data_IF_843274927687
#
_entry.id   IF_843274927687
#
_cell.length_a   1.000
_cell.length_b   1.000
_cell.length_c   1.000
_cell.angle_alpha   90.00
_cell.angle_beta   90.00
_cell.angle_gamma   90.00
#
_symmetry.space_group_name_H-M   'P 1'
#
loop_
_entity.id
_entity.type
_entity.pdbx_description
1 polymer ?
#
# COMPACT_ATOMS: atom_id res chain seq x y z
N UNK A 1 -21.07 -4.76 23.02
CA UNK A 1 -21.36 -4.11 21.68
C UNK A 1 -19.77 -3.67 22.14
N UNK A 2 -18.66 -2.56 23.15
CA UNK A 2 -18.04 -1.96 23.21
C UNK A 2 -16.61 -3.08 22.84
N UNK A 3 -16.63 -3.97 23.88
CA UNK A 3 -15.66 -5.32 24.09
C UNK A 3 -15.28 -6.09 22.70
N UNK A 4 -16.96 -6.54 21.54
CA UNK A 4 -16.77 -6.99 20.16
C UNK A 4 -15.62 -5.96 19.21
N UNK A 5 -16.54 -4.57 19.14
CA UNK A 5 -15.93 -3.14 18.84
C UNK A 5 -14.34 -2.92 19.01
N UNK A 6 -13.86 -3.29 20.23
CA UNK A 6 -12.36 -3.06 20.46
C UNK A 6 -11.98 -4.35 19.78
N UNK A 7 -12.16 -5.31 20.11
CA UNK A 7 -11.71 -6.76 18.99
C UNK A 7 -11.37 -6.40 17.69
N UNK A 8 -12.28 -5.79 17.32
CA UNK A 8 -12.67 -5.70 15.88
C UNK A 8 -11.66 -4.86 15.04
N UNK A 9 -11.26 -3.70 15.97
CA UNK A 9 -10.11 -2.89 15.62
C UNK A 9 -8.67 -2.89 16.32
N UNK A 10 -8.46 -3.84 16.96
CA UNK A 10 -7.48 -4.88 17.61
C UNK A 10 -6.84 -5.56 16.48
N UNK A 11 -7.68 -5.96 15.60
CA UNK A 11 -7.50 -6.86 14.25
C UNK A 11 -6.66 -5.67 13.52
N UNK A 12 -5.27 -5.67 13.58
CA UNK A 12 -4.29 -4.58 13.13
C UNK A 12 -4.82 -4.05 12.17
N UNK A 13 -4.92 -5.01 10.89
CA UNK A 13 -5.25 -4.36 9.27
C UNK A 13 -6.64 -2.99 9.32
N UNK A 14 -7.46 -3.61 10.48
CA UNK A 14 -8.62 -2.54 10.13
C UNK A 14 -7.92 -1.15 11.05
N UNK A 15 -7.20 -0.68 11.21
CA UNK A 15 -6.11 -0.04 11.78
C UNK A 15 -5.55 1.15 10.95
N UNK A 16 -4.29 0.77 10.00
CA UNK A 16 -3.77 0.37 9.55
C UNK A 16 -4.95 1.11 7.97
N UNK A 17 -5.46 0.63 8.09
CA UNK A 17 -6.19 0.89 6.72
C UNK A 17 -7.22 2.19 7.11
N UNK A 18 -7.66 2.44 8.60
CA UNK A 18 -8.22 3.64 8.58
C UNK A 18 -7.34 4.50 8.83
N UNK A 19 -6.34 4.69 9.15
CA UNK A 19 -4.89 5.44 9.34
C UNK A 19 -4.98 6.10 7.95
N UNK A 20 -4.68 5.05 7.14
CA UNK A 20 -4.11 5.59 5.44
C UNK A 20 -5.55 6.11 4.83
N UNK A 21 -6.71 5.48 4.99
CA UNK A 21 -7.67 6.44 4.30
C UNK A 21 -7.68 8.28 5.07
N UNK A 22 -7.74 8.25 6.25
CA UNK A 22 -7.39 9.13 6.73
C UNK A 22 -6.41 10.37 6.56
N UNK A 23 -5.10 9.56 6.68
CA UNK A 23 -4.24 10.46 5.93
C UNK A 23 -4.19 11.00 4.99
N UNK A 24 -4.86 9.95 3.32
CA UNK A 24 -4.83 10.22 2.28
C UNK A 24 -5.70 11.50 2.02
N UNK A 25 -7.24 11.19 2.70
CA UNK A 25 -8.24 12.38 2.46
C UNK A 25 -7.70 13.44 3.31
N UNK A 26 -6.88 13.78 3.91
CA UNK A 26 -6.62 14.96 4.70
C UNK A 26 -5.64 15.71 3.55
N UNK A 27 -4.16 14.76 2.83
CA UNK A 27 -3.50 14.82 2.13
C UNK A 27 -3.97 15.66 0.98
N UNK A 28 -5.02 14.86 0.04
CA UNK A 28 -6.20 15.27 -0.87
C UNK A 28 -6.43 16.60 -0.50
N UNK A 29 -7.40 17.26 0.63
CA UNK A 29 -7.92 18.40 0.86
C UNK A 29 -6.51 19.59 0.67
N UNK A 30 -5.39 19.13 1.39
CA UNK A 30 -4.58 20.55 1.40
C UNK A 30 -3.93 20.55 0.06
N UNK A 31 -4.05 19.69 -0.99
CA UNK A 31 -3.12 19.52 -2.33
C UNK A 31 -4.76 20.24 -3.43
N UNK A 32 -5.83 19.97 -3.16
CA UNK A 32 -6.91 20.52 -3.37
C UNK A 32 -6.98 21.92 -3.34
N UNK A 33 -7.00 22.65 -2.06
CA UNK A 33 -6.97 23.64 -1.27
C UNK A 33 -6.11 24.92 -2.10
N UNK A 34 -4.44 23.87 -2.22
CA UNK A 34 -3.37 24.43 -3.44
C UNK A 34 -3.81 25.23 -4.61
N UNK A 35 -4.14 23.57 -5.17
CA UNK A 35 -5.19 24.04 -6.68
C UNK A 35 -6.23 25.11 -7.05
N UNK A 36 -6.50 25.00 -5.72
CA UNK A 36 -8.22 26.10 -5.97
C UNK A 36 -7.90 27.29 -6.01
N UNK A 37 -7.41 27.96 -4.50
CA UNK A 37 -6.97 28.92 -4.43
C UNK A 37 -5.99 30.01 -5.24
N UNK A 38 -4.73 28.70 -5.92
CA UNK A 38 -2.96 29.12 -6.30
C UNK A 38 -3.61 29.17 -7.87
N UNK A 39 -3.45 27.39 -8.26
CA UNK A 39 -3.42 27.25 -9.56
C UNK A 39 -4.99 27.95 -10.17
N UNK A 40 -5.53 27.33 -10.06
CA UNK A 40 -7.13 27.76 -10.59
C UNK A 40 -7.27 29.29 -10.80
N UNK A 41 -7.39 29.95 -10.37
CA UNK A 41 -7.10 31.47 -10.16
C UNK A 41 -5.89 32.25 -11.88
N UNK A 42 -4.81 31.47 -11.39
CA UNK A 42 -3.72 31.53 -11.95
C UNK A 42 -3.89 30.77 -14.20
N UNK A 43 -4.78 29.92 -13.79
CA UNK A 43 -5.28 29.61 -15.53
C UNK A 43 -6.23 29.88 -15.60
N UNK A 44 -7.30 30.51 -15.11
CA UNK A 44 -8.28 31.70 -15.42
C UNK A 44 -7.98 32.84 -15.50
N UNK A 45 -7.23 33.46 -14.94
CA UNK A 45 -6.21 34.84 -15.52
C UNK A 45 -6.01 34.59 -16.94
N UNK A 46 -4.94 33.25 -17.28
CA UNK A 46 -4.66 33.35 -18.75
C UNK A 46 -5.79 32.84 -19.44
N UNK A 47 -6.97 32.06 -18.79
CA UNK A 47 -8.14 31.60 -19.74
C UNK A 47 -9.04 32.16 -19.93
N UNK A 48 -9.23 33.98 -19.21
CA UNK A 48 -10.22 34.61 -19.29
C UNK A 48 -11.58 34.30 -17.94
N UNK A 49 -12.31 35.51 -18.02
CA UNK A 49 -13.42 35.35 -16.60
C UNK A 49 -14.51 34.19 -16.15
N UNK A 50 -14.48 33.16 -17.74
CA UNK A 50 -15.12 31.57 -17.13
C UNK A 50 -14.29 31.00 -18.27
N UNK A 51 -13.80 29.70 -16.50
CA UNK A 51 -13.34 28.65 -17.17
C UNK A 51 -13.28 28.36 -19.18
N UNK A 52 -12.12 28.52 -19.31
CA UNK A 52 -11.91 28.42 -20.57
C UNK A 52 -12.74 28.63 -21.54
N UNK A 53 -13.63 29.81 -21.91
CA UNK A 53 -15.06 29.79 -23.12
C UNK A 53 -15.05 29.31 -23.93
N UNK A 54 -14.52 27.79 -23.95
CA UNK A 54 -15.30 26.55 -25.03
C UNK A 54 -16.39 26.01 -24.40
N UNK A 55 -17.38 26.75 -23.62
CA UNK A 55 -18.75 26.44 -22.91
C UNK A 55 -19.67 26.66 -24.24
N UNK A 56 -19.97 25.32 -24.65
CA UNK A 56 -21.86 25.31 -25.78
C UNK A 56 -23.06 24.94 -25.05
N UNK A 57 -24.32 25.63 -25.49
CA UNK A 57 -25.61 25.42 -24.77
C UNK A 57 -25.65 24.14 -26.28
N UNK A 58 -26.07 22.69 -25.31
CA UNK A 58 -27.04 21.85 -26.30
C UNK A 58 -28.70 22.35 -26.66
N UNK A 59 -29.50 23.34 -25.76
CA UNK A 59 -30.57 24.02 -25.86
C UNK A 59 -30.16 25.35 -25.93
N UNK A 60 -30.79 26.23 -26.74
CA UNK A 60 -30.34 27.61 -26.44
C UNK A 60 -31.08 28.46 -25.47
N UNK A 61 -32.36 27.71 -24.95
CA UNK A 61 -33.07 28.64 -23.86
C UNK A 61 -33.16 27.75 -22.50
N UNK A 62 -32.09 26.46 -22.68
CA UNK A 62 -32.12 25.89 -20.70
C UNK A 62 -30.90 25.78 -20.42
N UNK A 63 -30.48 27.24 -19.74
CA UNK A 63 -29.54 26.76 -18.55
C UNK A 63 -28.96 25.83 -17.87
N UNK A 64 -29.65 24.81 -17.87
CA UNK A 64 -28.95 23.70 -17.41
C UNK A 64 -28.66 22.64 -18.40
N UNK A 65 -28.36 23.10 -20.04
CA UNK A 65 -27.83 22.48 -21.20
C UNK A 65 -26.56 22.75 -21.48
N UNK A 66 -26.14 23.78 -20.58
CA UNK A 66 -24.49 24.18 -20.69
C UNK A 66 -23.73 23.44 -20.56
N UNK A 67 -22.46 23.04 -21.73
CA UNK A 67 -21.59 22.24 -21.51
C UNK A 67 -20.29 22.74 -20.89
N UNK A 68 -19.64 23.08 -20.26
CA UNK A 68 -18.36 23.60 -19.43
C UNK A 68 -17.50 22.64 -19.93
N UNK A 69 -16.65 23.22 -21.45
CA UNK A 69 -15.41 22.43 -21.40
C UNK A 69 -14.48 22.51 -20.55
N UNK A 70 -14.67 24.30 -20.58
CA UNK A 70 -13.03 25.04 -19.76
C UNK A 70 -13.11 23.99 -18.23
N UNK A 71 -14.13 23.82 -17.52
CA UNK A 71 -14.49 22.83 -16.11
C UNK A 71 -13.72 21.69 -16.31
N UNK A 72 -13.93 21.16 -17.44
CA UNK A 72 -13.26 19.65 -17.76
C UNK A 72 -11.82 19.35 -17.82
N UNK A 73 -10.96 21.25 -18.54
CA UNK A 73 -9.64 20.97 -18.77
C UNK A 73 -9.12 21.46 -17.72
N UNK A 74 -9.82 22.51 -17.16
CA UNK A 74 -9.23 22.58 -15.61
C UNK A 74 -9.11 21.16 -14.46
N UNK A 75 -10.00 20.74 -14.33
CA UNK A 75 -9.89 19.29 -13.50
C UNK A 75 -9.00 18.48 -13.81
N UNK A 76 -8.42 18.59 -15.29
CA UNK A 76 -7.76 17.81 -15.75
C UNK A 76 -6.28 18.03 -15.70
N UNK A 77 -6.22 19.35 -15.38
CA UNK A 77 -4.91 20.13 -15.33
C UNK A 77 -4.36 20.03 -13.49
N UNK A 78 -5.71 20.51 -13.04
CA UNK A 78 -6.01 20.22 -11.31
C UNK A 78 -5.42 18.54 -11.19
N UNK A 79 -5.58 17.70 -11.73
CA UNK A 79 -5.38 16.43 -11.66
C UNK A 79 -3.79 15.71 -11.55
N UNK A 80 -3.25 16.78 -13.36
CA UNK A 80 -2.12 16.30 -13.49
C UNK A 80 -1.06 17.03 -12.05
N UNK A 81 -1.67 17.88 -11.31
CA UNK A 81 -1.28 18.97 -10.62
C UNK A 81 -0.78 18.21 -9.45
N UNK A 82 -1.99 17.40 -8.75
CA UNK A 82 -2.13 16.55 -7.79
C UNK A 82 -1.14 15.12 -7.83
N UNK A 83 -1.43 14.61 -9.21
CA UNK A 83 -0.62 13.26 -9.46
C UNK A 83 1.36 13.89 -9.77
N UNK A 84 1.18 14.90 -9.74
CA UNK A 84 2.82 15.40 -9.87
C UNK A 84 3.14 15.58 -8.67
N UNK A 85 2.32 16.63 -7.61
CA UNK A 85 3.17 16.34 -6.38
C UNK A 85 2.95 15.30 -5.46
N UNK A 86 1.90 14.38 -5.91
CA UNK A 86 2.06 12.71 -4.77
C UNK A 86 3.12 12.15 -5.28
N UNK A 87 3.67 12.31 -6.56
CA UNK A 87 4.84 11.72 -7.30
C UNK A 87 6.22 12.25 -6.57
N UNK A 88 6.32 13.63 -6.31
CA UNK A 88 7.73 13.70 -6.22
C UNK A 88 7.54 14.32 -4.69
N UNK A 89 6.89 13.89 -3.81
CA UNK A 89 7.05 13.92 -2.45
C UNK A 89 6.48 13.06 -1.59
N UNK A 90 6.42 11.76 -2.00
CA UNK A 90 6.10 10.11 -1.90
C UNK A 90 7.01 9.73 -2.16
N UNK A 91 6.40 9.47 -3.45
CA UNK A 91 7.44 7.95 -4.33
C UNK A 91 8.68 7.91 -4.90
N UNK A 92 9.05 9.51 -5.13
CA UNK A 92 10.65 9.72 -5.37
C UNK A 92 11.63 9.87 -4.08
N UNK A 93 11.29 9.99 -3.02
CA UNK A 93 11.75 10.36 -1.66
C UNK A 93 11.57 8.78 -1.16
N UNK A 94 10.73 8.09 -1.16
CA UNK A 94 10.89 6.33 -1.07
C UNK A 94 11.38 5.73 -1.59
N UNK A 95 11.46 5.87 -2.91
CA UNK A 95 12.21 5.71 -3.73
C UNK A 95 14.01 5.66 -4.02
N UNK A 96 14.25 6.87 -3.41
CA UNK A 96 15.49 7.35 -3.04
C UNK A 96 16.04 6.55 -1.66
N UNK A 97 14.94 6.85 -1.00
CA UNK A 97 15.38 5.91 0.53
C UNK A 97 15.77 4.67 0.21
N UNK A 98 14.22 3.97 -0.58
CA UNK A 98 14.48 2.46 -1.08
C UNK A 98 15.98 2.14 -1.39
N UNK A 99 16.57 3.31 -2.59
CA UNK A 99 17.86 2.79 -2.98
C UNK A 99 19.40 2.88 -2.32
N UNK A 100 18.98 3.93 -0.71
CA UNK A 100 20.12 4.54 -0.04
C UNK A 100 19.83 3.18 1.34
N UNK A 101 18.86 3.04 1.61
CA UNK A 101 19.00 1.91 2.96
C UNK A 101 18.31 0.50 2.90
N UNK A 102 18.12 0.32 1.19
CA UNK A 102 18.27 -1.18 1.29
C UNK A 102 19.84 -1.94 1.38
N UNK A 103 19.83 -2.15 2.55
CA UNK A 103 21.34 -3.18 2.68
C UNK A 103 20.78 -3.80 1.72
N UNK A 104 22.24 -4.99 1.07
CA UNK A 104 22.35 -5.99 0.44
C UNK A 104 22.12 -6.82 1.24
N UNK A 105 20.01 -6.78 0.87
CA UNK A 105 18.97 -8.03 1.62
C UNK A 105 20.06 -9.15 3.06
N UNK A 106 20.01 -8.22 3.88
CA UNK A 106 19.85 -8.69 5.36
C UNK A 106 18.32 -8.73 5.39
N UNK A 107 18.19 -10.12 5.16
CA UNK A 107 16.63 -10.61 5.27
C UNK A 107 15.96 -9.77 6.70
N UNK A 108 15.31 -8.53 6.16
CA UNK A 108 14.48 -8.40 7.63
C UNK A 108 14.14 -9.63 7.62
N UNK A 109 13.77 -9.88 9.66
CA UNK A 109 13.22 -10.82 10.16
C UNK A 109 11.85 -10.78 9.37
N UNK A 110 11.36 -10.89 8.29
CA UNK A 110 10.02 -11.00 7.93
C UNK A 110 10.39 -12.62 7.99
N UNK A 111 9.21 -13.45 8.43
CA UNK A 111 9.24 -14.74 8.32
C UNK A 111 9.24 -15.31 7.22
N UNK A 112 10.42 -15.81 6.71
CA UNK A 112 10.30 -16.66 5.79
C UNK A 112 8.76 -17.13 5.04
N UNK A 113 8.74 -16.15 4.35
CA UNK A 113 7.43 -16.44 3.06
C UNK A 113 6.46 -17.70 3.27
N UNK A 114 5.72 -18.24 3.38
CA UNK A 114 5.24 -20.03 3.22
C UNK A 114 5.93 -20.81 2.09
N UNK A 115 5.89 -19.84 0.92
CA UNK A 115 6.55 -20.56 -0.01
C UNK A 115 8.50 -20.48 0.14
N UNK A 116 8.65 -19.10 0.30
CA UNK A 116 10.05 -19.44 0.81
C UNK A 116 10.28 -20.47 1.63
N UNK A 117 9.77 -20.67 2.75
CA UNK A 117 10.00 -22.40 3.49
C UNK A 117 9.86 -23.73 2.56
N UNK A 118 8.70 -23.75 2.06
CA UNK A 118 8.54 -24.60 1.22
C UNK A 118 9.84 -25.18 -0.14
N UNK A 119 10.38 -23.91 -0.44
CA UNK A 119 11.36 -23.80 -1.40
C UNK A 119 12.44 -24.35 -0.40
N UNK A 120 12.77 -24.11 0.42
CA UNK A 120 14.28 -24.75 1.41
C UNK A 120 13.52 -25.85 1.64
N UNK A 121 12.61 -26.39 2.04
CA UNK A 121 11.97 -27.47 2.26
C UNK A 121 12.37 -28.62 0.93
N UNK A 122 11.89 -28.19 0.10
CA UNK A 122 12.02 -28.81 -0.97
C UNK A 122 13.34 -29.05 -1.48
N UNK A 123 14.20 -27.50 -1.11
CA UNK A 123 15.66 -28.44 -1.52
C UNK A 123 16.28 -29.09 -1.00
N UNK A 124 16.01 -29.13 0.14
CA UNK A 124 16.96 -30.07 1.40
C UNK A 124 16.44 -31.08 1.08
N UNK A 125 15.34 -31.34 0.55
CA UNK A 125 14.52 -32.82 0.10
C UNK A 125 15.29 -33.54 -1.10
N UNK A 126 15.24 -32.42 -2.09
CA UNK A 126 15.95 -32.82 -3.10
C UNK A 126 18.03 -33.12 -2.74
N UNK A 127 18.10 -32.10 -1.66
CA UNK A 127 19.99 -32.26 -1.84
C UNK A 127 20.07 -33.90 -0.75
N UNK A 128 19.06 -34.35 -0.35
CA UNK A 128 19.07 -36.05 0.19
C UNK A 128 19.69 -35.37 1.74
N UNK A 129 19.91 -33.86 2.07
CA UNK A 129 20.77 -33.95 3.43
C UNK A 129 20.30 -34.04 4.84
N UNK A 130 18.62 -35.23 4.38
CA UNK A 130 18.40 -35.97 5.41
C UNK A 130 19.09 -36.84 5.94
N UNK A 131 20.25 -37.10 5.90
CA UNK A 131 21.04 -38.03 7.00
C UNK A 131 20.02 -38.28 8.24
N UNK A 132 19.09 -39.41 8.57
CA UNK A 132 18.96 -39.88 9.57
C UNK A 132 19.86 -40.51 9.55
N UNK A 133 20.99 -40.47 10.18
CA UNK A 133 21.77 -41.46 10.90
C UNK A 133 21.02 -41.90 11.56
N UNK A 134 20.81 -43.38 11.53
CA UNK A 134 19.65 -44.10 12.48
C UNK A 134 19.62 -44.22 13.68
N UNK A 135 18.88 -42.90 14.24
CA UNK A 135 19.21 -43.50 15.96
C UNK A 135 19.49 -44.78 16.15
N UNK A 136 20.77 -44.89 17.34
CA UNK A 136 21.51 -45.92 17.41
C UNK A 136 20.45 -46.78 18.42
N UNK A 137 19.46 -47.51 18.08
CA UNK A 137 18.56 -48.47 18.95
C UNK A 137 19.63 -48.86 20.63
N UNK A 138 19.93 -48.67 21.38
CA UNK A 138 20.55 -49.22 22.96
C UNK A 138 19.77 -50.58 22.47
N UNK A 139 21.18 -50.94 21.68
CA UNK A 139 21.05 -52.87 21.96
C UNK A 139 20.42 -52.88 23.20
N UNK A 140 19.36 -53.88 22.68
CA UNK A 140 18.44 -54.60 24.20
C UNK A 140 19.79 -54.83 25.39
N UNK A 141 19.45 -54.00 26.04
CA UNK A 141 19.76 -54.71 27.76
C UNK A 141 19.32 -55.25 28.29
N UNK A 142 19.83 -56.51 28.79
CA UNK A 142 19.55 -57.68 28.85
C UNK A 142 18.13 -58.00 30.20
N UNK A 143 16.92 -58.45 30.16
CA UNK A 143 16.29 -58.60 31.17
C UNK A 143 16.64 -58.51 32.68
N UNK A 144 16.38 -57.56 32.96
CA UNK A 144 16.23 -57.40 34.68
C UNK A 144 15.39 -58.21 35.35
N UNK A 145 16.22 -59.47 36.14
CA UNK A 145 16.03 -60.12 37.17
C UNK A 145 15.00 -59.66 38.24
N UNK A 146 14.13 -59.95 37.64
CA UNK A 146 12.97 -59.82 38.96
C UNK A 146 13.36 -60.70 40.19
N UNK A 147 13.64 -60.44 41.40
CA UNK A 147 14.09 -61.37 42.51
C UNK A 147 12.96 -61.23 43.37
N UNK A 148 12.22 -62.30 43.43
CA UNK A 148 11.11 -62.34 44.67
C UNK A 148 11.74 -62.14 45.76
N UNK A 149 11.00 -61.57 46.75
CA UNK A 149 10.90 -61.84 48.27
C UNK A 149 9.07 -61.15 48.40
#
# INVERSE_FOLDING_TARGET
MLKGFKDFLLRGNVVELAVAVVVGAAFTSIVTAFTDHIVNPLVAAVGGDNEMGFGFRLLSSNDATFVNLGAVISAAINFLIIAAVVYFVLIVPVNAAKARFAPEKEPEDEPLSETDLLIQIRDLLETGSYNHAPAEVPSAEAPVKVTER
#
